data_IF_410889877793
#
_entry.id   IF_410889877793
#
_cell.length_a   1.000
_cell.length_b   1.000
_cell.length_c   1.000
_cell.angle_alpha   90.00
_cell.angle_beta   90.00
_cell.angle_gamma   90.00
#
_symmetry.space_group_name_H-M   'P 1'
#
loop_
_entity.id
_entity.type
_entity.pdbx_description
1 polymer ?
#
# COMPACT_ATOMS: atom_id res chain seq x y z
N UNK A 1 -11.00 0.91 16.27
CA UNK A 1 -11.42 1.80 15.61
C UNK A 1 -10.52 2.78 15.31
N UNK A 2 -10.32 3.38 13.96
CA UNK A 2 -9.37 4.74 13.84
C UNK A 2 -10.06 5.82 14.38
N UNK A 3 -8.98 6.12 15.14
CA UNK A 3 -9.50 7.51 16.05
C UNK A 3 -8.56 8.76 15.44
N UNK A 4 -9.53 10.17 15.36
CA UNK A 4 -8.13 11.44 15.32
C UNK A 4 -9.27 12.41 16.39
N UNK A 5 -8.67 13.55 15.27
CA UNK A 5 -8.97 14.99 16.59
C UNK A 5 -8.85 16.06 15.23
N UNK A 6 -10.15 16.24 15.22
CA UNK A 6 -10.41 17.86 14.70
C UNK A 6 -9.84 19.01 14.93
N UNK A 7 -8.62 19.99 14.33
CA UNK A 7 -8.02 21.06 15.03
C UNK A 7 -8.75 21.83 15.98
N UNK A 8 -10.32 21.87 15.80
CA UNK A 8 -11.31 22.83 17.07
C UNK A 8 -10.78 21.68 18.34
N UNK A 9 -10.34 20.48 18.48
CA UNK A 9 -10.49 19.55 19.65
C UNK A 9 -11.05 18.69 19.87
N UNK A 10 -12.06 19.06 19.01
CA UNK A 10 -13.09 17.58 18.96
C UNK A 10 -12.99 16.13 18.22
N UNK A 11 -12.73 15.27 19.46
CA UNK A 11 -12.40 13.69 19.24
C UNK A 11 -13.48 13.32 18.15
N UNK A 12 -12.37 12.53 17.45
CA UNK A 12 -13.59 11.71 15.94
C UNK A 12 -13.12 10.53 16.08
N UNK A 13 -13.86 9.39 15.46
CA UNK A 13 -13.40 7.98 15.37
C UNK A 13 -14.52 7.20 14.62
N UNK A 14 -13.82 6.42 13.82
CA UNK A 14 -14.48 5.34 12.78
C UNK A 14 -15.99 4.64 12.97
N UNK A 15 -16.84 4.42 12.56
CA UNK A 15 -17.93 4.21 12.82
C UNK A 15 -18.14 2.28 12.84
N UNK A 16 -17.86 2.11 11.60
CA UNK A 16 -17.32 0.48 11.57
C UNK A 16 -16.11 -0.43 11.37
N UNK A 17 -15.71 -1.37 11.99
CA UNK A 17 -14.70 -2.30 11.80
C UNK A 17 -14.87 -3.41 10.67
N UNK A 18 -15.92 -3.59 10.12
CA UNK A 18 -16.22 -4.22 8.89
C UNK A 18 -17.02 -3.54 7.81
N UNK A 19 -17.13 -3.75 6.75
CA UNK A 19 -17.86 -3.38 6.12
C UNK A 19 -19.18 -3.54 6.02
N UNK A 20 -20.40 -2.65 5.67
CA UNK A 20 -21.61 -2.06 5.97
C UNK A 20 -22.74 -3.52 5.28
N UNK A 21 -22.18 -4.04 4.50
CA UNK A 21 -22.76 -5.51 3.25
C UNK A 21 -21.58 -5.81 2.46
N UNK A 22 -22.15 -7.25 1.98
CA UNK A 22 -20.91 -7.90 0.90
C UNK A 22 -21.55 -7.08 -0.28
N UNK A 23 -22.54 -6.49 -0.49
CA UNK A 23 -23.04 -5.63 -1.79
C UNK A 23 -22.11 -4.62 -1.80
N UNK A 24 -21.99 -3.98 -1.25
CA UNK A 24 -20.91 -2.70 -0.81
C UNK A 24 -19.52 -3.34 -1.34
N UNK A 25 -18.97 -4.17 -0.76
CA UNK A 25 -17.64 -4.93 -0.99
C UNK A 25 -17.43 -5.32 -2.13
N UNK A 26 -18.69 -5.89 -2.90
CA UNK A 26 -18.87 -6.18 -3.96
C UNK A 26 -18.56 -5.22 -5.33
N UNK A 27 -19.50 -3.93 -5.13
CA UNK A 27 -19.43 -2.78 -5.51
C UNK A 27 -17.90 -2.39 -5.86
N UNK A 28 -17.57 -1.99 -4.65
CA UNK A 28 -16.02 -1.03 -4.54
C UNK A 28 -15.41 -1.96 -5.25
N UNK A 29 -15.03 -2.97 -5.24
CA UNK A 29 -13.48 -4.02 -5.79
C UNK A 29 -14.16 -3.91 -7.10
N UNK A 30 -14.95 -4.01 -8.18
CA UNK A 30 -15.63 -3.58 -9.10
C UNK A 30 -15.15 -2.56 -9.87
N UNK A 31 -15.42 -1.56 -8.53
CA UNK A 31 -15.12 -0.20 -8.84
C UNK A 31 -12.86 -0.02 -8.82
N UNK A 32 -12.75 -0.83 -7.60
CA UNK A 32 -11.22 -0.82 -8.27
C UNK A 32 -10.81 -1.81 -9.42
N UNK A 33 -11.51 -2.40 -9.90
CA UNK A 33 -11.34 -3.77 -11.22
C UNK A 33 -11.32 -2.36 -12.50
N UNK A 34 -12.32 -1.94 -12.67
CA UNK A 34 -12.53 -0.75 -13.59
C UNK A 34 -11.80 0.54 -13.49
N UNK A 35 -11.34 1.00 -12.21
CA UNK A 35 -10.08 1.90 -12.68
C UNK A 35 -9.07 1.73 -12.74
N UNK A 36 -8.21 0.30 -12.44
CA UNK A 36 -7.07 -0.32 -13.00
C UNK A 36 -7.10 -1.23 -14.52
N UNK A 37 -8.46 -1.33 -14.86
CA UNK A 37 -8.14 -1.85 -16.17
C UNK A 37 -8.52 -0.16 -17.44
N UNK A 38 -8.74 0.68 -16.63
CA UNK A 38 -8.78 1.49 -17.46
C UNK A 38 -7.18 2.40 -17.60
N UNK A 39 -6.34 1.76 -16.61
CA UNK A 39 -5.11 2.02 -16.78
C UNK A 39 -4.01 1.12 -17.72
N UNK A 40 -4.60 -0.07 -18.12
CA UNK A 40 -3.97 -1.04 -19.12
C UNK A 40 -2.65 -1.02 -18.67
N UNK A 41 -2.42 -1.32 -17.12
CA UNK A 41 -0.70 -1.38 -16.93
C UNK A 41 -0.35 -2.84 -17.36
N UNK A 42 0.74 -3.24 -17.43
CA UNK A 42 1.53 -3.86 -17.23
C UNK A 42 2.09 -5.22 -16.19
N UNK A 43 1.82 -4.19 -14.81
CA UNK A 43 1.87 -4.88 -13.92
C UNK A 43 0.89 -3.95 -13.00
N UNK A 44 0.54 -5.01 -11.41
CA UNK A 44 -0.34 -4.38 -11.58
C UNK A 44 -0.33 -4.55 -9.75
N UNK A 45 -0.08 -3.64 -9.13
CA UNK A 45 -0.16 -4.12 -7.54
C UNK A 45 -0.95 -3.18 -6.77
N UNK A 46 -1.38 -4.77 -5.72
CA UNK A 46 -2.54 -3.93 -5.20
C UNK A 46 -1.90 -4.76 -3.91
N UNK A 47 -2.72 -3.80 -2.44
CA UNK A 47 -2.45 -3.76 -1.29
C UNK A 47 -3.48 -4.36 -0.31
N UNK A 48 -3.67 -4.94 1.36
CA UNK A 48 -4.98 -4.88 1.69
C UNK A 48 -6.48 -5.90 0.78
N UNK A 49 -5.69 -6.45 0.23
CA UNK A 49 -7.07 -7.56 -0.76
C UNK A 49 -6.78 -8.75 -0.36
N UNK A 50 -8.27 -8.64 0.40
CA UNK A 50 -9.07 -10.31 1.35
C UNK A 50 -9.41 -11.54 -0.20
N UNK A 51 -8.91 -12.64 0.84
CA UNK A 51 -9.21 -13.60 0.11
C UNK A 51 -10.55 -14.29 0.77
N UNK A 52 -10.95 -14.14 2.33
CA UNK A 52 -12.26 -14.40 2.96
C UNK A 52 -11.82 -14.20 4.53
N UNK A 53 -12.06 -12.78 4.71
CA UNK A 53 -12.12 -12.12 5.50
C UNK A 53 -13.44 -11.45 6.32
N UNK A 54 -13.45 -11.42 7.36
CA UNK A 54 -14.99 -11.06 8.28
C UNK A 54 -15.03 -9.82 7.73
N UNK A 55 -14.22 -9.09 7.58
CA UNK A 55 -14.09 -7.41 7.62
C UNK A 55 -14.32 -7.23 5.91
N UNK A 56 -14.46 -7.99 5.12
CA UNK A 56 -14.91 -7.97 3.52
C UNK A 56 -15.80 -9.06 3.65
N UNK A 57 -16.70 -9.37 4.74
CA UNK A 57 -17.62 -10.30 4.24
C UNK A 57 -17.63 -11.56 3.40
N UNK A 58 -16.74 -12.30 3.62
CA UNK A 58 -15.91 -13.23 2.52
C UNK A 58 -15.82 -13.15 1.55
N UNK A 59 -15.87 -11.77 1.02
CA UNK A 59 -15.41 -11.62 -0.76
C UNK A 59 -14.25 -12.03 -0.99
N UNK A 60 -14.00 -13.26 -1.88
CA UNK A 60 -12.51 -13.17 -2.54
C UNK A 60 -12.28 -12.09 -3.62
N UNK A 61 -11.87 -10.85 -3.01
CA UNK A 61 -11.16 -9.88 -3.63
C UNK A 61 -10.56 -10.51 -4.58
N UNK A 62 -9.07 -11.08 -4.59
CA UNK A 62 -8.51 -11.96 -4.95
C UNK A 62 -8.69 -12.18 -6.25
N UNK A 63 -9.38 -13.32 -5.99
CA UNK A 63 -10.37 -14.07 -7.05
C UNK A 63 -11.10 -13.26 -8.30
N UNK A 64 -11.83 -12.16 -7.57
CA UNK A 64 -12.69 -11.53 -8.65
C UNK A 64 -11.40 -10.13 -9.60
N UNK A 65 -10.28 -9.97 -8.84
CA UNK A 65 -9.18 -9.57 -9.83
C UNK A 65 -8.69 -10.28 -10.54
N UNK A 66 -8.41 -11.83 -10.49
CA UNK A 66 -7.71 -12.09 -10.92
C UNK A 66 -8.60 -12.60 -12.47
N UNK A 67 -9.70 -12.51 -12.27
CA UNK A 67 -10.80 -13.28 -12.86
C UNK A 67 -10.56 -11.74 -14.03
N UNK A 68 -11.17 -11.04 -14.02
CA UNK A 68 -10.90 -9.92 -14.50
C UNK A 68 -10.23 -9.75 -15.21
N UNK A 69 -8.65 -10.03 -14.75
CA UNK A 69 -7.21 -9.47 -15.43
C UNK A 69 -6.76 -10.92 -16.07
N UNK A 70 -7.64 -12.11 -16.46
CA UNK A 70 -7.61 -13.10 -16.81
C UNK A 70 -6.31 -13.08 -18.00
N UNK A 71 -5.00 -13.65 -17.83
CA UNK A 71 -3.72 -13.90 -19.03
C UNK A 71 -3.12 -12.76 -18.10
N UNK A 72 -3.00 -11.93 -17.02
CA UNK A 72 -1.67 -11.80 -16.16
C UNK A 72 -1.76 -13.37 -15.46
N UNK A 73 -0.27 -13.25 -15.69
CA UNK A 73 0.22 -14.13 -14.46
C UNK A 73 0.34 -13.18 -12.75
N UNK A 74 0.36 -14.07 -12.12
CA UNK A 74 0.15 -13.66 -10.60
C UNK A 74 0.98 -14.22 -9.62
N UNK A 75 1.42 -13.45 -8.25
CA UNK A 75 1.19 -13.54 -6.81
C UNK A 75 0.74 -12.88 -5.96
N UNK A 76 0.53 -14.11 -5.06
CA UNK A 76 -0.56 -13.77 -3.86
C UNK A 76 0.59 -13.90 -2.57
N UNK A 77 0.92 -12.92 -1.82
CA UNK A 77 1.19 -12.85 -0.52
C UNK A 77 1.04 -12.69 0.55
N UNK A 78 0.45 -13.61 0.92
CA UNK A 78 -0.24 -13.16 2.60
C UNK A 78 0.38 -12.19 3.65
N UNK A 79 -0.36 -11.19 3.75
CA UNK A 79 0.82 -10.19 4.95
C UNK A 79 -0.52 -9.89 5.76
N UNK A 80 -1.89 -10.54 6.24
CA UNK A 80 -2.25 -10.46 7.23
C UNK A 80 -3.07 -11.86 7.85
N UNK A 81 -2.88 -12.58 8.40
CA UNK A 81 -3.42 -13.54 8.93
C UNK A 81 -3.98 -13.70 10.37
N UNK A 82 -5.05 -13.38 10.32
CA UNK A 82 -5.35 -13.89 12.00
C UNK A 82 -7.30 -14.71 12.06
N UNK A 83 -6.98 -15.43 12.97
CA UNK A 83 -8.17 -16.58 13.04
C UNK A 83 -9.33 -16.14 13.46
N UNK A 84 -9.13 -14.54 14.39
CA UNK A 84 -10.23 -13.86 15.16
C UNK A 84 -9.30 -12.47 15.61
N UNK A 85 -9.45 -11.54 14.92
CA UNK A 85 -9.29 -10.15 15.58
C UNK A 85 -10.52 -9.29 16.30
N UNK A 86 -10.45 -9.38 17.11
CA UNK A 86 -11.84 -8.64 18.22
C UNK A 86 -11.30 -7.27 18.80
N UNK A 87 -10.90 -6.43 17.63
CA UNK A 87 -11.21 -5.26 17.47
C UNK A 87 -11.82 -4.72 15.92
N UNK A 88 -12.32 -3.41 16.24
CA UNK A 88 -12.79 -2.92 17.21
C UNK A 88 -14.08 -3.79 18.24
N UNK A 89 -14.31 -3.72 19.38
CA UNK A 89 -14.83 -4.47 20.44
C UNK A 89 -16.66 -4.70 20.10
N UNK A 90 -16.61 -3.56 19.50
CA UNK A 90 -18.56 -3.25 18.86
C UNK A 90 -18.94 -3.65 17.74
N UNK A 91 -17.29 -4.14 16.74
CA UNK A 91 -17.75 -4.49 15.34
C UNK A 91 -16.66 -5.21 14.93
N UNK A 92 -15.88 -6.17 15.79
CA UNK A 92 -14.20 -6.92 15.28
C UNK A 92 -14.25 -7.20 13.72
N UNK A 93 -12.93 -7.02 13.72
CA UNK A 93 -12.33 -6.90 11.98
C UNK A 93 -12.45 -9.05 12.05
N UNK A 94 -13.00 -9.66 12.66
CA UNK A 94 -13.03 -11.00 12.56
C UNK A 94 -12.34 -12.11 12.23
N UNK A 95 -12.53 -12.99 11.31
CA UNK A 95 -10.89 -13.57 10.87
C UNK A 95 -10.68 -13.09 9.61
N UNK A 96 -9.17 -12.83 9.91
CA UNK A 96 -8.79 -11.88 8.53
C UNK A 96 -7.78 -12.59 7.84
N UNK A 97 -8.17 -12.77 6.56
CA UNK A 97 -7.07 -13.26 5.64
C UNK A 97 -6.74 -12.19 4.19
N UNK A 98 -5.72 -11.34 4.24
CA UNK A 98 -5.33 -10.66 3.29
C UNK A 98 -4.02 -10.55 2.88
N UNK A 99 -3.52 -10.11 1.72
CA UNK A 99 -2.29 -10.71 1.39
C UNK A 99 -2.19 -8.60 0.34
N UNK A 100 -0.62 -9.03 -0.22
CA UNK A 100 -0.70 -8.67 -1.47
C UNK A 100 -0.54 -8.87 -3.03
N UNK A 101 -1.25 -8.83 -4.04
CA UNK A 101 -1.44 -9.48 -4.90
C UNK A 101 -0.80 -8.33 -5.73
N UNK A 102 0.37 -9.02 -6.72
CA UNK A 102 0.83 -8.43 -7.92
C UNK A 102 0.67 -9.82 -8.95
N UNK A 103 -0.11 -8.65 -10.30
CA UNK A 103 -0.40 -9.02 -11.30
C UNK A 103 0.83 -8.92 -12.41
N UNK A 104 0.94 -9.20 -13.72
CA UNK A 104 2.17 -9.17 -14.69
C UNK A 104 1.90 -10.09 -15.94
N UNK A 105 1.57 -9.06 -17.05
CA UNK A 105 1.03 -9.47 -18.50
C UNK A 105 2.83 -10.45 -18.60
N UNK A 106 3.84 -10.40 -17.97
CA UNK A 106 4.98 -11.07 -18.55
C UNK A 106 5.37 -12.31 -18.07
N UNK A 107 5.97 -13.16 -18.06
CA UNK A 107 6.33 -14.09 -17.24
C UNK A 107 7.35 -13.61 -16.03
N UNK A 108 6.40 -14.53 -15.38
CA UNK A 108 7.31 -14.49 -13.83
C UNK A 108 8.33 -15.83 -13.50
N UNK A 109 9.50 -15.17 -13.09
CA UNK A 109 10.34 -16.45 -13.22
C UNK A 109 10.60 -17.23 -11.86
N UNK A 110 10.36 -16.00 -10.57
CA UNK A 110 10.40 -16.56 -9.36
C UNK A 110 9.68 -15.39 -8.42
N UNK A 111 9.02 -15.72 -7.47
CA UNK A 111 8.22 -15.24 -6.30
C UNK A 111 8.73 -15.22 -4.99
N UNK A 112 9.06 -14.72 -3.61
CA UNK A 112 9.57 -14.55 -2.51
C UNK A 112 8.91 -13.56 -1.89
N UNK A 113 8.06 -14.13 -1.03
CA UNK A 113 7.63 -13.41 0.11
C UNK A 113 8.78 -12.92 0.97
N UNK A 114 9.14 -11.72 1.59
CA UNK A 114 9.90 -11.05 2.63
C UNK A 114 9.28 -10.83 3.95
N UNK A 115 8.54 -11.33 5.24
CA UNK A 115 8.27 -10.46 5.94
C UNK A 115 9.04 -9.44 6.66
N UNK A 116 8.66 -8.28 7.04
CA UNK A 116 8.88 -6.72 7.95
C UNK A 116 9.28 -7.78 9.44
N UNK A 117 10.32 -6.76 9.54
CA UNK A 117 10.39 -6.72 11.52
C UNK A 117 8.98 -5.84 12.07
N UNK A 118 8.47 -7.55 12.90
CA UNK A 118 6.67 -6.76 13.42
C UNK A 118 7.47 -6.76 14.69
N UNK A 119 6.54 -5.84 15.62
CA UNK A 119 6.68 -5.86 17.23
C UNK A 119 5.83 -7.06 17.85
N UNK A 120 6.69 -7.69 18.89
CA UNK A 120 5.99 -8.64 19.40
C UNK A 120 4.95 -8.11 20.78
N UNK A 121 4.76 -7.49 20.79
CA UNK A 121 4.20 -6.92 22.04
C UNK A 121 2.73 -7.33 21.50
N UNK A 122 2.16 -7.56 22.56
CA UNK A 122 0.31 -8.52 22.69
C UNK A 122 -0.09 -7.85 22.19
N UNK A 123 -0.43 -6.62 22.58
CA UNK A 123 -1.36 -5.69 22.35
C UNK A 123 -1.42 -5.02 20.75
N UNK A 124 -0.26 -4.84 19.97
CA UNK A 124 -0.01 -4.33 18.91
C UNK A 124 0.00 -6.12 17.87
N UNK A 125 0.54 -7.09 18.19
CA UNK A 125 -0.03 -8.10 17.57
C UNK A 125 -1.60 -8.31 17.30
N UNK A 126 -2.48 -7.70 17.54
CA UNK A 126 -3.16 -7.46 17.40
C UNK A 126 -3.88 -6.53 16.04
N UNK A 127 -3.15 -5.53 15.88
CA UNK A 127 -3.29 -4.40 14.73
C UNK A 127 -2.55 -4.50 14.01
N UNK A 128 -1.12 -5.28 14.00
CA UNK A 128 0.35 -5.02 12.96
C UNK A 128 0.88 -6.28 12.73
N UNK A 129 0.11 -6.99 12.06
CA UNK A 129 -0.04 -8.50 11.39
C UNK A 129 0.91 -8.82 10.43
N UNK A 130 1.92 -9.46 10.27
CA UNK A 130 2.55 -10.41 9.25
C UNK A 130 2.67 -9.14 7.78
N UNK A 131 2.89 -8.25 7.70
CA UNK A 131 3.51 -7.19 7.61
C UNK A 131 4.95 -8.12 6.28
N UNK A 132 4.93 -7.58 5.01
CA UNK A 132 5.95 -7.86 4.07
C UNK A 132 6.26 -7.43 3.16
N UNK A 133 6.92 -7.85 1.79
CA UNK A 133 6.76 -7.46 0.97
C UNK A 133 7.08 -8.54 0.08
N UNK A 134 6.28 -8.75 -0.94
CA UNK A 134 6.64 -9.88 -2.21
C UNK A 134 7.63 -9.41 -3.38
N UNK A 135 8.37 -9.72 -3.82
CA UNK A 135 10.02 -9.91 -4.12
C UNK A 135 9.10 -10.28 -6.39
N UNK A 136 8.98 -10.28 -7.14
CA UNK A 136 8.51 -10.62 -8.26
C UNK A 136 9.88 -10.20 -9.18
N UNK A 137 10.43 -11.65 -9.65
CA UNK A 137 11.55 -11.67 -10.69
C UNK A 137 10.76 -11.50 -11.87
N UNK A 138 11.46 -10.94 -12.77
CA UNK A 138 10.49 -10.78 -14.59
C UNK A 138 12.17 -10.68 -15.06
N UNK A 139 12.36 -11.80 -15.67
CA UNK A 139 13.21 -12.30 -17.16
C UNK A 139 13.62 -10.56 -18.05
N UNK A 140 14.75 -9.93 -18.03
CA UNK A 140 14.53 -9.14 -19.66
C UNK A 140 15.22 -9.92 -20.78
N UNK A 141 15.09 -9.52 -21.55
CA UNK A 141 15.79 -10.20 -22.96
C UNK A 141 17.34 -9.93 -22.96
N UNK A 142 17.95 -8.68 -22.13
CA UNK A 142 19.24 -8.43 -22.26
C UNK A 142 20.05 -9.30 -20.77
N UNK A 143 19.67 -10.38 -20.63
CA UNK A 143 20.20 -11.21 -19.48
C UNK A 143 20.38 -10.93 -17.91
N UNK A 144 19.39 -9.75 -17.73
CA UNK A 144 19.28 -8.93 -16.14
C UNK A 144 17.87 -9.42 -15.93
N UNK A 145 17.12 -8.82 -14.90
CA UNK A 145 15.77 -9.29 -13.86
C UNK A 145 15.80 -7.90 -13.86
N UNK A 146 14.17 -7.94 -14.00
CA UNK A 146 13.29 -6.95 -13.09
C UNK A 146 12.61 -7.37 -11.72
N UNK A 147 13.68 -7.01 -10.78
CA UNK A 147 12.58 -7.11 -9.27
C UNK A 147 11.52 -6.06 -8.86
N UNK A 148 10.12 -6.59 -9.22
CA UNK A 148 8.97 -5.62 -9.05
C UNK A 148 8.59 -6.20 -7.57
N UNK A 149 8.68 -5.35 -7.13
CA UNK A 149 8.49 -5.04 -5.06
C UNK A 149 7.04 -4.74 -4.94
N UNK A 150 6.34 -6.16 -4.65
CA UNK A 150 4.39 -4.85 -3.57
C UNK A 150 4.81 -4.85 -2.53
N UNK A 151 5.21 -3.65 -1.68
CA UNK A 151 5.25 -4.00 -0.33
C UNK A 151 4.14 -2.98 0.86
N UNK A 152 4.09 -3.20 2.06
CA UNK A 152 3.16 -2.58 2.66
C UNK A 152 3.51 -2.64 4.18
N UNK A 153 3.97 -1.25 4.25
CA UNK A 153 4.99 -1.24 5.90
C UNK A 153 3.44 -1.18 6.87
N UNK A 154 4.35 -0.98 8.14
CA UNK A 154 3.69 -0.84 9.51
C UNK A 154 3.45 0.72 9.23
N UNK A 155 1.88 0.99 9.32
CA UNK A 155 1.30 2.25 10.11
C UNK A 155 1.39 2.41 11.63
N UNK A 156 1.36 1.82 12.88
CA UNK A 156 1.60 1.94 14.29
C UNK A 156 2.77 1.66 14.95
N UNK A 157 3.99 2.63 14.73
CA UNK A 157 4.97 2.57 15.38
C UNK A 157 5.88 3.39 16.73
N UNK A 158 5.00 3.23 17.47
CA UNK A 158 5.26 4.10 19.00
C UNK A 158 7.20 4.33 18.87
N UNK A 159 7.68 5.61 18.65
CA UNK A 159 8.63 5.64 18.42
C UNK A 159 9.56 5.04 17.91
N UNK A 160 8.98 4.77 16.01
CA UNK A 160 9.47 4.75 14.78
C UNK A 160 10.60 3.28 14.90
N UNK A 161 10.87 2.80 15.86
CA UNK A 161 11.88 1.32 15.68
C UNK A 161 11.84 0.63 14.21
N UNK A 162 10.06 0.31 14.18
CA UNK A 162 9.97 -0.80 13.40
C UNK A 162 9.89 -0.39 12.16
N UNK A 163 9.34 0.49 11.90
CA UNK A 163 9.72 1.42 10.24
C UNK A 163 10.91 1.30 10.34
N UNK A 164 12.14 2.09 11.03
CA UNK A 164 13.60 2.04 10.73
C UNK A 164 13.48 0.53 10.31
N UNK A 165 13.75 -0.29 11.11
CA UNK A 165 14.08 -1.52 10.90
C UNK A 165 13.47 -2.62 9.18
N UNK A 166 12.33 -2.08 9.10
CA UNK A 166 11.34 -2.38 7.99
C UNK A 166 12.22 -1.75 7.12
N UNK A 167 12.74 -0.62 6.80
CA UNK A 167 13.26 0.30 5.58
C UNK A 167 14.65 -0.20 5.45
N UNK A 168 15.62 -0.36 6.78
CA UNK A 168 16.58 -1.31 6.70
C UNK A 168 16.54 -2.84 5.96
N UNK A 169 15.74 -3.58 6.33
CA UNK A 169 15.48 -4.62 5.07
C UNK A 169 15.52 -4.60 4.04
N UNK A 170 14.26 -3.64 3.54
CA UNK A 170 14.24 -3.00 2.19
C UNK A 170 15.14 -2.44 1.44
N UNK A 171 15.84 -1.82 1.86
CA UNK A 171 17.19 -1.67 1.39
C UNK A 171 17.91 -2.42 1.52
N UNK A 172 18.44 -3.42 2.51
CA UNK A 172 19.39 -4.55 1.91
C UNK A 172 19.34 -5.28 0.83
N UNK A 173 17.73 -5.53 0.37
CA UNK A 173 17.22 -6.12 -0.48
C UNK A 173 17.33 -5.46 -2.05
N UNK A 174 16.91 -4.47 -1.89
CA UNK A 174 17.17 -3.73 -3.23
C UNK A 174 18.72 -3.11 -3.68
N UNK A 175 19.34 -3.08 -2.72
CA UNK A 175 20.39 -2.83 -2.68
C UNK A 175 21.62 -3.78 -3.04
N UNK A 176 21.60 -5.05 -2.65
CA UNK A 176 21.72 -6.67 -3.31
C UNK A 176 21.47 -6.85 -4.59
N UNK A 177 20.24 -6.33 -5.28
CA UNK A 177 19.58 -6.24 -6.78
C UNK A 177 20.22 -5.68 -7.39
N UNK A 178 20.74 -4.84 -7.01
CA UNK A 178 20.83 -3.18 -7.83
C UNK A 178 22.58 -3.24 -8.04
N UNK A 179 23.42 -3.61 -7.03
CA UNK A 179 24.63 -4.37 -7.15
C UNK A 179 24.41 -4.96 -8.08
N UNK A 180 24.20 -6.21 -8.34
CA UNK A 180 24.31 -7.53 -9.03
C UNK A 180 23.33 -7.11 -10.72
N UNK A 181 23.44 -5.69 -10.99
CA UNK A 181 23.11 -5.16 -12.42
C UNK A 181 21.16 -5.58 -12.49
N UNK A 182 20.84 -5.83 -11.39
CA UNK A 182 19.58 -5.95 -11.96
C UNK A 182 18.59 -4.37 -11.81
N UNK A 183 17.24 -4.45 -12.51
CA UNK A 183 16.60 -3.54 -12.37
C UNK A 183 15.44 -3.53 -11.51
N UNK A 184 15.21 -2.75 -10.39
CA UNK A 184 14.28 -2.76 -9.15
C UNK A 184 13.48 -1.40 -9.13
N UNK A 185 12.11 -1.96 -8.79
CA UNK A 185 11.18 -1.38 -8.81
C UNK A 185 10.46 -1.61 -7.09
N UNK A 186 10.24 -0.58 -7.12
CA UNK A 186 9.75 -0.80 -5.34
C UNK A 186 8.11 -0.30 -5.37
N UNK A 187 6.65 -0.62 -5.69
CA UNK A 187 5.71 -0.17 -5.22
C UNK A 187 4.83 -0.14 -4.09
N UNK A 188 3.79 0.58 -3.56
CA UNK A 188 3.16 0.14 -2.50
C UNK A 188 2.33 1.54 -1.74
N UNK A 189 2.21 0.41 -0.38
CA UNK A 189 1.95 1.84 0.61
C UNK A 189 2.91 1.62 1.86
N UNK A 190 3.64 3.24 1.67
CA UNK A 190 5.01 3.22 3.09
C UNK A 190 4.57 3.41 3.92
N UNK A 191 3.42 3.85 4.37
CA UNK A 191 2.38 4.01 5.69
C UNK A 191 3.06 5.33 6.18
N UNK A 192 3.98 5.87 5.19
CA UNK A 192 4.46 7.21 5.63
C UNK A 192 4.21 8.63 4.24
N UNK A 193 4.01 9.51 4.92
CA UNK A 193 3.90 11.00 3.73
C UNK A 193 5.50 10.71 3.25
N UNK A 194 5.48 10.57 1.66
CA UNK A 194 6.58 10.52 0.99
C UNK A 194 7.04 11.60 0.72
N UNK A 195 7.92 11.98 1.91
CA UNK A 195 8.58 13.49 1.84
C UNK A 195 8.06 14.59 2.91
N UNK A 196 8.72 15.27 3.71
CA UNK A 196 7.97 16.13 4.40
C UNK A 196 7.38 17.24 4.49
N UNK A 197 7.47 17.60 3.05
CA UNK A 197 6.83 19.26 1.94
C UNK A 197 5.11 17.99 2.23
N UNK A 198 4.90 16.99 1.98
CA UNK A 198 3.60 16.33 2.16
C UNK A 198 2.77 16.10 3.32
N UNK A 199 3.78 16.34 4.59
CA UNK A 199 2.97 15.68 5.90
C UNK A 199 2.19 16.67 5.99
N UNK A 200 2.34 18.28 5.16
CA UNK A 200 1.14 19.18 6.08
C UNK A 200 0.29 19.94 4.75
N UNK A 201 0.42 19.32 3.49
CA UNK A 201 0.61 20.09 2.40
C UNK A 201 -0.88 20.44 2.08
N UNK A 202 -2.26 19.38 2.51
CA UNK A 202 -3.13 19.31 1.77
C UNK A 202 -3.98 20.17 3.02
N UNK A 203 -5.06 20.85 2.83
CA UNK A 203 -5.92 21.78 3.65
C UNK A 203 -6.73 20.48 4.22
N UNK A 204 -6.98 20.83 5.51
CA UNK A 204 -7.77 19.79 6.31
C UNK A 204 -7.85 20.33 7.57
N UNK A 205 -9.29 19.76 8.31
CA UNK A 205 -9.52 20.43 9.39
C UNK A 205 -9.22 19.21 10.40
N UNK A 206 -8.81 18.31 10.30
CA UNK A 206 -7.99 16.93 10.97
C UNK A 206 -6.64 17.62 11.74
N UNK A 207 -6.12 17.23 12.73
CA UNK A 207 -4.99 17.11 13.12
C UNK A 207 -3.87 16.27 12.53
N UNK A 208 -2.49 16.47 11.80
CA UNK A 208 -1.91 15.43 11.39
C UNK A 208 -2.01 13.88 12.93
N UNK A 209 -2.79 12.66 11.71
CA UNK A 209 -2.44 11.66 12.61
C UNK A 209 -1.04 11.04 13.07
N UNK A 210 -1.50 10.41 14.42
CA UNK A 210 -0.25 10.05 15.34
C UNK A 210 0.43 8.16 14.51
N UNK A 211 -0.41 8.12 13.16
CA UNK A 211 0.30 6.92 12.76
C UNK A 211 0.92 7.42 10.98
N UNK A 212 0.61 8.86 11.13
CA UNK A 212 1.56 9.10 9.83
C UNK A 212 3.09 9.78 10.34
N UNK A 213 4.17 8.82 9.51
CA UNK A 213 5.22 9.85 9.88
C UNK A 213 5.65 10.12 8.30
N UNK A 214 7.42 10.29 8.32
CA UNK A 214 7.58 10.56 7.02
C UNK A 214 8.95 9.81 6.50
N UNK A 215 8.70 9.49 5.61
CA UNK A 215 9.76 8.94 3.76
C UNK A 215 10.51 9.76 3.60
N UNK A 216 11.93 10.24 4.12
CA UNK A 216 12.64 11.16 3.43
C UNK A 216 13.37 10.25 2.24
N UNK A 217 13.80 11.04 1.26
CA UNK A 217 14.71 10.32 -0.05
C UNK A 217 15.98 9.62 0.84
N UNK A 218 16.67 11.09 1.84
CA UNK A 218 18.26 10.03 2.65
C UNK A 218 17.70 9.05 3.09
N UNK A 219 15.79 8.24 3.27
CA UNK A 219 16.12 6.70 4.01
C UNK A 219 15.57 6.08 3.12
N UNK A 220 16.40 6.54 1.77
CA UNK A 220 16.25 5.31 0.67
C UNK A 220 17.80 4.51 0.45
N UNK A 221 18.28 3.62 -0.06
CA UNK A 221 19.39 3.00 -0.49
C UNK A 221 19.80 3.87 -1.47
N UNK A 222 21.36 4.06 -1.51
CA UNK A 222 21.85 4.55 -2.82
C UNK A 222 21.77 3.97 -3.84
N UNK A 223 21.40 4.88 -4.86
CA UNK A 223 21.80 4.46 -6.10
C UNK A 223 20.13 4.17 -6.59
N UNK A 224 19.17 4.54 -5.56
CA UNK A 224 17.42 4.75 -5.81
C UNK A 224 17.05 6.17 -5.53
N UNK A 225 15.53 6.34 -6.15
CA UNK A 225 15.06 7.44 -6.42
C UNK A 225 13.59 6.87 -6.20
N UNK A 226 13.33 7.60 -5.11
CA UNK A 226 11.74 8.29 -4.55
C UNK A 226 11.03 8.94 -5.35
N UNK A 227 10.04 8.31 -6.38
CA UNK A 227 9.69 8.88 -7.68
C UNK A 227 8.58 9.43 -7.01
N UNK A 228 8.42 11.10 -7.00
CA UNK A 228 7.81 12.20 -6.90
C UNK A 228 6.38 11.85 -8.26
N UNK A 229 4.96 12.13 -7.67
CA UNK A 229 4.63 11.77 -8.85
C UNK A 229 3.96 13.42 -9.14
N UNK A 230 3.27 13.31 -10.64
CA UNK A 230 3.90 14.91 -11.21
C UNK A 230 2.62 15.30 -10.46
N UNK A 231 1.40 14.94 -10.23
CA UNK A 231 0.32 15.89 -9.81
C UNK A 231 0.29 15.59 -8.01
N UNK A 232 1.16 15.38 -7.92
CA UNK A 232 1.21 15.15 -6.10
C UNK A 232 0.85 15.89 -5.17
N UNK A 233 0.90 17.56 -5.19
CA UNK A 233 0.64 18.51 -4.91
C UNK A 233 -0.85 18.79 -4.85
N UNK A 234 -2.08 18.18 -5.71
CA UNK A 234 -3.52 18.31 -5.73
C UNK A 234 -4.10 16.99 -5.93
N UNK A 235 -3.59 15.64 -5.90
CA UNK A 235 -4.07 14.44 -5.80
C UNK A 235 -3.53 13.43 -4.88
N UNK A 236 -4.18 13.67 -3.40
CA UNK A 236 -3.41 13.03 -2.61
C UNK A 236 -3.47 11.46 -2.82
N UNK A 237 -3.16 10.79 -2.24
CA UNK A 237 -2.83 9.01 -2.44
C UNK A 237 -3.69 8.74 -1.09
N UNK A 238 -4.02 8.76 -0.05
CA UNK A 238 -4.57 8.24 1.22
C UNK A 238 -5.33 9.56 1.71
N UNK A 239 -6.50 9.16 2.86
CA UNK A 239 -7.07 10.08 3.32
C UNK A 239 -7.15 9.01 5.15
N UNK A 240 -7.56 10.35 5.73
CA UNK A 240 -7.94 9.61 7.21
C UNK A 240 -9.45 9.03 7.03
N UNK A 241 -9.53 8.07 8.08
CA UNK A 241 -10.56 7.28 8.02
C UNK A 241 -11.69 7.39 9.42
N UNK A 242 -11.30 7.73 10.25
CA UNK A 242 -11.98 8.73 11.82
C UNK A 242 -13.09 9.11 11.36
N UNK A 243 -13.46 10.14 9.76
CA UNK A 243 -14.37 10.36 9.45
C UNK A 243 -15.08 9.96 8.37
N UNK A 244 -16.13 9.77 7.54
CA UNK A 244 -16.79 9.75 6.47
C UNK A 244 -15.86 11.06 5.51
N UNK A 245 -15.69 10.97 4.33
CA UNK A 245 -14.91 11.42 3.51
C UNK A 245 -15.46 12.79 2.99
N UNK A 246 -14.73 14.15 3.31
CA UNK A 246 -15.47 15.43 2.80
C UNK A 246 -14.09 16.45 2.77
N UNK A 247 -13.92 16.22 1.37
CA UNK A 247 -13.03 17.57 0.84
C UNK A 247 -12.87 18.71 1.15
N UNK A 248 -11.87 18.89 2.45
CA UNK A 248 -11.23 20.37 2.77
C UNK A 248 -11.22 19.51 4.29
N UNK A 249 -12.17 18.71 4.78
CA UNK A 249 -12.52 18.09 5.96
C UNK A 249 -11.36 17.29 6.78
N UNK A 250 -11.03 15.86 5.90
CA UNK A 250 -10.19 15.05 6.40
C UNK A 250 -8.49 15.25 6.15
N UNK A 251 -7.91 14.30 6.40
CA UNK A 251 -7.01 15.03 6.92
C UNK A 251 -5.97 13.80 5.54
N UNK A 252 -5.25 14.44 4.68
CA UNK A 252 -4.85 13.66 3.54
C UNK A 252 -3.14 14.21 3.04
N UNK A 253 -2.52 13.07 2.38
CA UNK A 253 -1.48 13.04 2.69
C UNK A 253 -1.00 12.14 0.75
N UNK A 254 0.18 12.02 0.50
CA UNK A 254 0.89 10.98 -0.38
C UNK A 254 1.68 9.88 0.50
N UNK A 255 1.10 8.98 0.84
CA UNK A 255 1.50 7.71 1.27
C UNK A 255 1.91 6.61 0.49
N UNK A 256 1.16 6.66 -0.82
CA UNK A 256 1.64 5.80 -2.02
C UNK A 256 2.88 6.33 -2.88
N UNK A 257 3.46 5.09 -3.49
CA UNK A 257 4.82 5.57 -4.52
C UNK A 257 5.58 4.38 -5.00
N UNK A 258 6.68 5.11 -5.54
CA UNK A 258 7.21 3.94 -5.89
C UNK A 258 8.59 4.53 -5.39
N UNK A 259 9.45 3.82 -5.51
CA UNK A 259 11.41 3.58 -5.74
C UNK A 259 11.60 3.19 -6.64
N UNK A 260 12.85 3.47 -7.03
CA UNK A 260 13.07 2.67 -8.86
C UNK A 260 14.63 3.25 -8.52
N UNK A 261 15.29 2.03 -9.46
CA UNK A 261 16.91 2.01 -9.24
C UNK A 261 17.52 3.05 -10.48
N UNK A 262 18.84 3.58 -9.90
CA UNK A 262 19.18 4.65 -10.83
C UNK A 262 19.45 4.56 -12.47
N UNK A 263 19.21 2.78 -12.35
CA UNK A 263 19.39 2.17 -13.95
C UNK A 263 17.65 1.92 -14.15
N UNK A 264 16.64 2.71 -14.09
CA UNK A 264 15.48 3.16 -14.14
C UNK A 264 15.16 4.84 -14.45
N UNK A 265 14.83 4.71 -15.71
CA UNK A 265 13.82 6.26 -15.65
C UNK A 265 12.42 5.95 -15.76
N UNK A 266 11.48 6.90 -14.91
CA UNK A 266 10.42 6.42 -14.47
C UNK A 266 9.82 8.21 -13.82
N UNK A 267 8.18 7.92 -14.26
CA UNK A 267 7.52 9.54 -13.78
C UNK A 267 6.49 8.60 -13.69
N UNK A 268 5.48 9.22 -12.72
CA UNK A 268 4.70 8.83 -11.47
C UNK A 268 3.62 9.78 -12.02
N UNK A 269 2.16 9.39 -11.95
CA UNK A 269 1.21 9.93 -11.78
C UNK A 269 -0.19 9.24 -10.65
N UNK A 270 -0.55 9.93 -9.67
CA UNK A 270 -1.77 10.02 -9.29
C UNK A 270 -2.99 9.88 -10.08
N UNK A 271 -3.26 8.71 -9.47
CA UNK A 271 -5.11 8.31 -10.26
C UNK A 271 -6.22 8.99 -9.38
N UNK A 272 -6.88 10.04 -9.52
CA UNK A 272 -8.21 10.51 -8.85
C UNK A 272 -9.48 9.63 -8.77
N UNK A 273 -9.79 9.09 -7.92
CA UNK A 273 -11.29 8.50 -7.96
C UNK A 273 -11.91 8.89 -6.47
N UNK A 274 -11.48 9.91 -5.91
CA UNK A 274 -11.94 10.84 -4.58
C UNK A 274 -12.33 9.53 -3.84
N UNK A 275 -11.42 8.94 -3.14
CA UNK A 275 -11.56 7.53 -2.50
C UNK A 275 -13.08 7.10 -2.32
N UNK A 276 -13.70 6.76 -3.95
CA UNK A 276 -15.00 6.04 -3.67
C UNK A 276 -15.07 4.70 -3.47
N UNK A 277 -13.65 4.42 -3.43
CA UNK A 277 -13.91 2.34 -3.74
C UNK A 277 -12.89 2.35 -2.58
N UNK A 278 -11.87 2.76 -2.00
CA UNK A 278 -11.00 2.85 -1.42
C UNK A 278 -10.44 4.35 -0.42
N UNK A 279 -9.93 4.21 0.86
CA UNK A 279 -9.21 4.90 1.48
C UNK A 279 -8.08 5.67 0.71
N UNK A 280 -7.58 5.10 -0.22
CA UNK A 280 -6.49 4.89 -1.21
C UNK A 280 -6.71 5.27 -2.46
N UNK A 281 -6.04 6.33 -3.37
CA UNK A 281 -6.04 6.48 -4.57
C UNK A 281 -4.92 5.81 -5.41
N UNK A 282 -4.89 4.91 -6.57
CA UNK A 282 -3.85 4.61 -7.03
C UNK A 282 -3.00 5.71 -7.65
N UNK A 283 -1.71 4.84 -7.67
CA UNK A 283 -0.30 5.44 -8.43
C UNK A 283 -0.22 4.58 -9.55
N UNK A 284 0.14 5.35 -10.17
CA UNK A 284 0.71 4.94 -11.86
C UNK A 284 2.20 5.77 -12.21
N UNK A 285 2.77 4.49 -11.94
CA UNK A 285 4.66 4.29 -12.96
C UNK A 285 4.41 4.22 -14.71
N UNK A 286 4.94 5.10 -15.03
CA UNK A 286 5.69 4.46 -16.50
C UNK A 286 7.01 4.48 -16.47
N UNK A 287 7.64 3.63 -16.49
CA UNK A 287 8.87 3.57 -16.43
C UNK A 287 9.50 2.84 -17.40
N UNK A 288 11.10 3.02 -18.18
CA UNK A 288 12.30 2.24 -18.79
C UNK A 288 13.07 1.90 -17.87
N UNK A 289 13.27 1.13 -18.47
CA UNK A 289 14.77 0.18 -18.59
C UNK A 289 15.91 0.43 -19.19
N UNK A 290 17.08 1.11 -18.28
CA UNK A 290 18.26 1.48 -19.63
C UNK A 290 19.23 0.59 -19.69
#
# INVERSE_FOLDING_TARGET
MDAGELKSGTKTRGKYGTARSKAVVLTDTKGVERVMQAQQADFMLFQEIDTNSTRSKHVNQVRMVENKFHGYGHVFANNFHSAFLMWPLTDPHGSVQSGLLTLSRYHIGSATRRQYPVTNSFISKFTDLDRCFAVTTIPVTNGKQLLLINSHMSAYDKGGKMRKAQMKLLNAVIERAYLASNYVIVGGDYNHALGKDMLTHFASQEKVPDWVSVLDQSMVAKGFTMVKAQNRETVPTVRSTDLAYRSGVNYLTVCDGFLVSNNVTATATNINTDFDYADHNPVKLTFILK
#
